data_IF_857859936757
#
_entry.id   IF_857859936757
#
_cell.length_a   1.000
_cell.length_b   1.000
_cell.length_c   1.000
_cell.angle_alpha   90.00
_cell.angle_beta   90.00
_cell.angle_gamma   90.00
#
_symmetry.space_group_name_H-M   'P 1'
#
loop_
_entity.id
_entity.type
_entity.pdbx_description
1 polymer ?
#
# COMPACT_ATOMS: atom_id res chain seq x y z
N UNK A 1 5.60 9.63 -16.71
CA UNK A 1 4.94 9.91 -15.77
C UNK A 1 4.54 9.22 -15.16
N UNK A 2 4.56 8.54 -14.21
CA UNK A 2 4.05 8.01 -13.87
C UNK A 2 3.24 8.03 -12.95
N UNK A 3 3.64 9.25 -12.41
CA UNK A 3 2.47 9.83 -11.13
C UNK A 3 1.36 9.36 -11.63
N UNK A 4 0.61 8.49 -10.27
CA UNK A 4 -0.84 8.32 -10.27
C UNK A 4 -1.50 9.90 -10.28
N UNK A 5 -2.48 10.44 -10.94
CA UNK A 5 -3.03 11.63 -10.51
C UNK A 5 -3.85 11.08 -9.14
N UNK A 6 -4.29 12.37 -8.59
CA UNK A 6 -5.00 12.46 -7.42
C UNK A 6 -6.23 11.32 -7.22
N UNK A 7 -6.73 11.30 -8.55
CA UNK A 7 -8.22 10.53 -8.31
C UNK A 7 -7.75 8.90 -8.34
N UNK A 8 -6.97 8.52 -9.56
CA UNK A 8 -6.65 7.79 -9.51
C UNK A 8 -5.97 6.51 -8.56
N UNK A 9 -5.39 7.69 -7.27
CA UNK A 9 -4.79 7.26 -6.59
C UNK A 9 -5.62 6.85 -5.10
N UNK A 10 -6.91 7.67 -5.48
CA UNK A 10 -7.38 7.64 -4.50
C UNK A 10 -9.15 6.14 -4.60
N UNK A 11 -9.10 6.16 -6.04
CA UNK A 11 -9.91 4.74 -6.07
C UNK A 11 -8.82 3.46 -6.07
N UNK A 12 -7.57 3.56 -6.28
CA UNK A 12 -6.81 2.44 -5.61
C UNK A 12 -6.90 2.14 -4.21
N UNK A 13 -6.52 3.59 -2.90
CA UNK A 13 -6.74 3.41 -2.05
C UNK A 13 -7.82 2.80 -1.55
N UNK A 14 -9.01 3.17 -2.17
CA UNK A 14 -10.25 2.44 -1.93
C UNK A 14 -10.65 1.24 -1.96
N UNK A 15 -10.41 0.31 -3.05
CA UNK A 15 -10.04 -0.82 -3.39
C UNK A 15 -8.93 -1.68 -2.39
N UNK A 16 -7.72 -0.90 -2.73
CA UNK A 16 -6.94 -1.29 -1.25
C UNK A 16 -7.48 -2.37 -0.41
N UNK A 17 -8.20 -0.70 0.49
CA UNK A 17 -8.68 -1.23 1.83
C UNK A 17 -10.34 -1.96 2.19
N UNK A 18 -10.93 -1.91 0.91
CA UNK A 18 -11.84 -2.89 0.58
C UNK A 18 -11.14 -4.42 0.99
N UNK A 19 -10.39 -5.02 0.28
CA UNK A 19 -9.52 -5.91 0.02
C UNK A 19 -9.07 -6.38 1.26
N UNK A 20 -8.67 -5.46 1.84
CA UNK A 20 -7.88 -6.00 3.57
C UNK A 20 -9.41 -5.92 4.44
N UNK A 21 -10.17 -5.11 4.25
CA UNK A 21 -11.86 -5.66 4.64
C UNK A 21 -11.90 -7.30 4.57
N UNK A 22 -11.48 -7.61 3.47
CA UNK A 22 -12.33 -9.19 3.14
C UNK A 22 -11.16 -10.13 3.55
N UNK A 23 -9.51 -9.63 3.94
CA UNK A 23 -8.83 -10.32 4.20
C UNK A 23 -7.96 -10.61 3.10
N UNK A 24 -8.27 -10.13 2.02
CA UNK A 24 -7.75 -10.34 0.35
C UNK A 24 -6.50 -9.85 1.01
N UNK A 25 -5.31 -10.35 1.65
CA UNK A 25 -4.14 -9.44 1.43
C UNK A 25 -3.45 -9.58 0.30
N UNK A 26 -3.15 -10.59 -0.41
CA UNK A 26 -2.54 -11.16 -1.46
C UNK A 26 -3.16 -10.10 -2.94
N UNK A 27 -4.68 -9.97 -2.86
CA UNK A 27 -4.88 -9.10 -4.00
C UNK A 27 -4.98 -7.91 -3.71
N UNK A 28 -5.10 -7.44 -2.39
CA UNK A 28 -4.23 -5.88 -2.22
C UNK A 28 -3.00 -5.87 -2.61
N UNK A 29 -1.78 -6.63 -2.03
CA UNK A 29 -0.64 -6.71 -2.53
C UNK A 29 -0.24 -6.30 -4.00
N UNK A 30 -1.09 -6.94 -4.72
CA UNK A 30 -1.15 -6.61 -6.22
C UNK A 30 -1.30 -5.52 -6.63
N UNK A 31 -2.35 -4.68 -6.32
CA UNK A 31 -2.36 -2.98 -6.41
C UNK A 31 -1.36 -2.16 -5.27
N UNK A 32 -1.02 -2.89 -4.06
CA UNK A 32 -0.08 -2.02 -4.02
C UNK A 32 1.46 -2.33 -4.31
N UNK A 33 1.71 -3.27 -4.86
CA UNK A 33 3.00 -3.21 -5.99
C UNK A 33 3.20 -2.58 -7.16
N UNK A 34 2.08 -1.74 -7.57
CA UNK A 34 1.81 -1.04 -8.74
C UNK A 34 1.91 0.61 -8.37
N UNK A 35 1.93 0.54 -7.29
CA UNK A 35 2.14 2.22 -6.94
C UNK A 35 3.56 2.71 -6.02
N UNK A 36 4.13 3.69 -6.53
CA UNK A 36 5.55 4.51 -5.97
C UNK A 36 5.49 4.61 -4.27
N UNK A 37 5.33 4.53 -3.22
CA UNK A 37 5.00 4.45 -2.05
C UNK A 37 6.12 6.05 -1.60
N UNK A 38 6.89 5.89 -2.34
CA UNK A 38 8.35 7.20 -1.77
C UNK A 38 7.43 8.17 -1.57
N UNK A 39 6.48 8.98 -2.74
CA UNK A 39 5.67 10.19 -2.46
C UNK A 39 4.84 10.42 -1.25
N UNK A 40 4.46 9.60 -1.18
CA UNK A 40 3.36 9.10 -0.04
C UNK A 40 3.93 9.76 1.25
N UNK A 41 2.90 10.13 1.78
CA UNK A 41 3.35 10.99 3.50
C UNK A 41 2.79 10.54 4.26
N UNK A 42 1.52 10.17 4.09
CA UNK A 42 0.35 9.78 4.76
C UNK A 42 0.76 8.80 5.72
N UNK A 43 1.19 8.63 7.08
CA UNK A 43 1.53 7.31 7.96
C UNK A 43 0.18 6.48 7.77
N UNK A 44 -0.69 7.15 8.12
CA UNK A 44 -1.85 5.85 8.10
C UNK A 44 -1.74 5.01 6.95
N UNK A 45 -1.88 5.37 5.65
CA UNK A 45 -1.70 4.85 4.63
C UNK A 45 -0.40 4.14 4.60
N UNK A 46 0.76 4.27 4.56
CA UNK A 46 1.76 3.42 4.80
C UNK A 46 2.25 2.48 6.04
N UNK A 47 1.22 2.56 6.89
CA UNK A 47 0.90 1.75 7.88
C UNK A 47 0.08 0.26 7.48
N UNK A 48 -0.93 0.98 6.86
CA UNK A 48 -1.61 -0.21 5.81
C UNK A 48 -1.01 -0.94 4.64
N UNK A 49 0.18 -0.29 4.24
CA UNK A 49 0.49 -0.91 3.08
C UNK A 49 1.91 -1.92 3.76
N UNK A 50 2.26 -1.42 4.55
CA UNK A 50 3.11 -2.13 5.23
C UNK A 50 2.54 -3.56 5.61
N UNK A 51 1.59 -3.45 6.51
CA UNK A 51 0.82 -4.68 6.97
C UNK A 51 0.70 -5.33 5.98
N UNK A 52 0.43 -5.09 5.03
CA UNK A 52 -0.25 -6.21 3.64
C UNK A 52 1.00 -6.79 3.05
N UNK A 53 2.00 -6.16 2.88
CA UNK A 53 3.50 -6.75 2.54
C UNK A 53 3.66 -7.38 3.38
N UNK A 54 3.78 -7.71 5.16
CA UNK A 54 3.98 -8.21 5.97
C UNK A 54 3.14 -9.74 6.21
N UNK A 55 1.21 -9.89 5.64
CA UNK A 55 1.17 -10.65 5.68
C UNK A 55 1.05 -11.61 4.89
N UNK A 56 1.61 -11.03 3.59
CA UNK A 56 2.46 -11.70 2.78
C UNK A 56 3.76 -12.02 2.46
N UNK A 57 4.46 -11.97 3.80
CA UNK A 57 5.31 -13.05 3.55
C UNK A 57 6.90 -11.36 3.20
N UNK A 58 6.85 -10.66 2.67
CA UNK A 58 7.52 -10.23 1.90
C UNK A 58 7.80 -8.65 2.89
N UNK A 59 8.30 -9.11 3.94
CA UNK A 59 9.49 -8.35 5.03
C UNK A 59 9.76 -7.67 4.83
N UNK A 60 10.91 -7.60 3.49
CA UNK A 60 11.88 -6.36 3.39
C UNK A 60 11.26 -5.37 2.88
N UNK A 61 9.88 -5.18 2.06
CA UNK A 61 9.53 -4.03 1.71
C UNK A 61 8.63 -3.96 2.53
N UNK A 62 7.70 -4.63 3.31
CA UNK A 62 7.28 -4.14 4.95
C UNK A 62 8.00 -2.94 5.66
N UNK A 63 9.33 -3.73 5.78
CA UNK A 63 10.69 -2.91 6.54
C UNK A 63 10.56 -1.54 6.12
N UNK A 64 10.85 -1.40 4.46
CA UNK A 64 10.93 -0.42 4.06
C UNK A 64 9.47 0.96 4.21
N UNK A 65 8.57 0.22 3.69
CA UNK A 65 7.23 1.41 4.04
C UNK A 65 7.24 1.59 5.57
N UNK A 66 7.80 1.11 6.52
CA UNK A 66 7.26 1.91 8.07
C UNK A 66 8.52 2.33 7.96
N UNK A 67 9.89 2.68 7.16
CA UNK A 67 10.97 3.40 7.49
C UNK A 67 10.21 4.94 6.50
N UNK A 68 9.58 4.62 5.20
CA UNK A 68 9.22 5.61 5.34
C UNK A 68 8.17 6.63 6.31
N UNK A 69 7.23 5.77 6.54
CA UNK A 69 6.30 6.27 8.06
C UNK A 69 7.12 7.00 9.06
N UNK A 70 7.84 6.27 9.61
CA UNK A 70 8.58 6.83 10.39
C UNK A 70 10.03 7.70 10.05
#
# INVERSE_FOLDING_TARGET
>A
MNALDKEEFRIKLEEINKLVQDKDYKGAMNIVDSIDWRRVKNVRTLCVVGEIYAANGRYEDSKEIFLLAY
#
